data_IF_915625282497
#
_entry.id   IF_915625282497
#
_cell.length_a   1.000
_cell.length_b   1.000
_cell.length_c   1.000
_cell.angle_alpha   90.00
_cell.angle_beta   90.00
_cell.angle_gamma   90.00
#
_symmetry.space_group_name_H-M   'P 1'
#
loop_
_entity.id
_entity.type
_entity.pdbx_description
1 polymer ?
#
# COMPACT_ATOMS: atom_id res chain seq x y z
N UNK A 1 -23.37 2.80 11.28
CA UNK A 1 -23.62 1.48 12.84
C UNK A 1 -22.61 2.00 14.23
N UNK A 2 -22.95 2.84 14.79
CA UNK A 2 -21.58 2.94 15.80
C UNK A 2 -21.55 1.89 16.54
N UNK A 3 -20.04 1.51 16.82
CA UNK A 3 -19.66 0.15 17.78
C UNK A 3 -19.84 0.55 19.24
N UNK A 4 -20.37 -0.58 19.41
CA UNK A 4 -20.89 -0.25 21.64
C UNK A 4 -19.46 -0.50 22.12
N UNK A 5 -19.46 0.21 23.29
CA UNK A 5 -18.05 0.09 24.35
C UNK A 5 -17.74 -1.19 23.89
N UNK A 6 -18.45 -2.85 24.43
CA UNK A 6 -18.12 -3.69 24.51
C UNK A 6 -17.70 -4.33 23.25
N UNK A 7 -18.05 -3.96 21.62
CA UNK A 7 -17.43 -4.44 20.44
C UNK A 7 -16.09 -3.53 20.29
N UNK A 8 -15.93 -2.28 21.10
CA UNK A 8 -14.22 -1.75 20.68
C UNK A 8 -13.13 -3.00 21.94
N UNK A 9 -14.10 -3.21 23.06
CA UNK A 9 -12.89 -3.93 23.64
C UNK A 9 -12.88 -5.41 23.54
N UNK A 10 -13.63 -5.49 22.62
CA UNK A 10 -13.26 -6.87 22.12
C UNK A 10 -12.16 -6.90 20.51
N UNK A 11 -12.52 -5.90 19.71
CA UNK A 11 -11.35 -5.82 19.03
C UNK A 11 -10.13 -5.02 19.03
N UNK A 12 -10.04 -4.02 19.75
CA UNK A 12 -8.50 -3.25 20.75
C UNK A 12 -7.87 -4.37 22.02
N UNK A 13 -6.33 -4.17 21.30
CA UNK A 13 -5.37 -5.33 21.68
C UNK A 13 -5.64 -4.52 23.53
N UNK A 14 -4.78 -5.95 24.36
CA UNK A 14 -5.14 -4.75 26.07
C UNK A 14 -4.10 -4.19 26.16
N UNK A 15 -3.07 -3.82 25.58
CA UNK A 15 -2.06 -3.18 25.54
C UNK A 15 -2.37 -1.75 24.15
N UNK A 16 -3.47 -1.73 23.60
CA UNK A 16 -3.97 -0.57 22.90
C UNK A 16 -4.08 0.69 23.63
N UNK A 17 -4.85 1.98 23.11
CA UNK A 17 -5.28 2.74 23.37
C UNK A 17 -6.49 2.77 24.10
N UNK A 18 -6.78 3.54 25.11
CA UNK A 18 -7.61 3.54 25.94
C UNK A 18 -9.21 3.99 25.23
N UNK A 19 -10.04 3.28 25.43
CA UNK A 19 -11.70 3.11 24.50
C UNK A 19 -12.06 4.65 24.58
N UNK A 20 -11.77 5.07 25.22
CA UNK A 20 -12.39 6.55 25.45
C UNK A 20 -11.73 7.67 24.26
N UNK A 21 -10.65 7.19 24.41
CA UNK A 21 -9.53 7.89 23.01
C UNK A 21 -9.86 7.24 21.37
N UNK A 22 -9.76 5.94 21.33
CA UNK A 22 -10.80 5.26 20.50
C UNK A 22 -11.66 5.91 19.22
N UNK A 23 -13.13 6.01 20.56
CA UNK A 23 -14.10 6.58 20.18
C UNK A 23 -13.72 8.49 19.63
N UNK A 24 -12.93 9.01 20.47
CA UNK A 24 -12.81 10.05 19.42
C UNK A 24 -12.09 10.26 18.21
N UNK A 25 -11.12 9.06 17.88
CA UNK A 25 -10.48 9.06 16.71
C UNK A 25 -11.60 8.12 15.47
N UNK A 26 -12.37 7.73 16.21
CA UNK A 26 -13.59 7.43 15.02
C UNK A 26 -14.05 7.88 14.64
N UNK A 27 -15.04 8.91 15.56
CA UNK A 27 -15.51 9.76 15.53
C UNK A 27 -15.24 10.79 14.62
N UNK A 28 -13.58 11.32 14.41
CA UNK A 28 -13.05 12.47 13.87
C UNK A 28 -12.71 11.81 12.43
N UNK A 29 -12.31 10.14 12.16
CA UNK A 29 -12.14 10.13 11.10
C UNK A 29 -12.89 8.99 10.44
N UNK A 30 -14.16 8.94 11.05
CA UNK A 30 -14.98 8.35 9.95
C UNK A 30 -15.75 8.54 8.44
N UNK A 31 -15.69 9.64 8.83
CA UNK A 31 -16.06 10.17 6.82
C UNK A 31 -14.70 10.72 6.02
N UNK A 32 -13.57 9.96 6.80
CA UNK A 32 -12.48 10.47 6.11
C UNK A 32 -11.87 9.17 5.75
N UNK A 33 -10.86 9.61 4.11
CA UNK A 33 -9.83 8.82 3.43
C UNK A 33 -8.42 8.53 4.56
N UNK A 34 -7.90 7.99 4.79
CA UNK A 34 -6.78 7.53 5.28
C UNK A 34 -5.57 6.84 4.13
N UNK A 35 -4.78 7.35 3.81
CA UNK A 35 -3.82 6.69 2.86
C UNK A 35 -2.76 6.54 3.76
N UNK A 36 -2.25 4.89 3.75
CA UNK A 36 -0.96 4.57 4.61
C UNK A 36 -0.19 3.78 3.61
N UNK A 37 0.80 4.04 3.60
CA UNK A 37 2.57 3.77 2.87
C UNK A 37 2.51 2.83 3.84
N UNK A 38 3.36 1.83 3.30
CA UNK A 38 4.35 1.13 4.13
C UNK A 38 5.71 0.27 3.15
N UNK A 39 6.42 1.06 3.76
CA UNK A 39 7.95 0.95 3.51
C UNK A 39 8.26 -1.34 3.37
N UNK A 40 8.82 -1.26 2.35
CA UNK A 40 9.36 -2.88 2.19
C UNK A 40 10.26 -2.92 3.08
N UNK A 41 10.92 -2.27 3.84
CA UNK A 41 12.37 -2.35 4.99
C UNK A 41 11.37 -3.24 5.90
N UNK A 42 9.68 -3.21 6.22
CA UNK A 42 9.53 -3.04 7.46
C UNK A 42 8.94 -4.78 7.16
N UNK A 43 8.57 -5.20 6.39
CA UNK A 43 8.35 -6.47 5.48
C UNK A 43 9.68 -7.82 5.82
N UNK A 44 10.92 -7.45 6.49
CA UNK A 44 11.69 -8.18 6.62
C UNK A 44 11.51 -9.17 7.67
N UNK A 45 10.97 -8.91 8.42
CA UNK A 45 10.81 -9.47 10.02
C UNK A 45 8.72 -9.81 9.98
N UNK A 46 9.10 -11.43 10.05
CA UNK A 46 7.82 -11.89 9.97
C UNK A 46 6.71 -11.27 10.65
N UNK A 47 7.07 -11.15 12.13
CA UNK A 47 6.52 -10.43 13.39
C UNK A 47 6.17 -9.11 13.22
N UNK A 48 6.65 -8.21 12.40
CA UNK A 48 6.30 -6.80 11.59
C UNK A 48 5.64 -6.99 10.99
N UNK A 49 5.22 -7.87 9.99
CA UNK A 49 4.55 -8.05 8.87
C UNK A 49 2.93 -8.65 9.69
N UNK A 50 2.89 -9.57 10.18
CA UNK A 50 1.13 -9.84 11.28
C UNK A 50 1.08 -8.62 11.57
N UNK A 51 1.92 -8.13 12.54
CA UNK A 51 1.27 -6.98 13.10
C UNK A 51 0.56 -5.68 12.17
N UNK A 52 1.24 -5.81 11.07
CA UNK A 52 1.04 -4.74 9.98
C UNK A 52 -0.61 -5.21 9.66
N UNK A 53 -0.47 -6.69 9.68
CA UNK A 53 -1.98 -6.90 8.97
C UNK A 53 -3.28 -6.89 10.51
N UNK A 54 -2.45 -7.31 11.19
CA UNK A 54 -3.46 -7.16 12.10
C UNK A 54 -3.66 -5.48 12.98
N UNK A 55 -3.52 -4.65 12.75
CA UNK A 55 -3.14 -2.84 12.22
C UNK A 55 -4.42 -3.25 11.04
N UNK A 56 -4.17 -3.46 10.48
CA UNK A 56 -5.35 -2.98 8.92
C UNK A 56 -6.55 -3.77 9.23
N UNK A 57 -6.24 -5.07 9.88
CA UNK A 57 -7.82 -5.55 10.20
C UNK A 57 -8.74 -4.64 10.84
N UNK A 58 -7.68 -4.41 12.46
CA UNK A 58 -8.41 -3.64 13.60
C UNK A 58 -9.20 -2.22 13.09
N UNK A 59 -8.65 -1.25 11.96
CA UNK A 59 -8.38 -0.59 11.71
C UNK A 59 -9.87 -0.53 10.84
N UNK A 60 -10.12 -2.23 10.01
CA UNK A 60 -10.88 -2.32 9.10
C UNK A 60 -12.55 -2.25 10.08
N UNK A 61 -12.19 -3.28 11.16
CA UNK A 61 -13.34 -3.07 12.09
C UNK A 61 -14.08 -2.05 12.55
N UNK A 62 -12.96 -0.71 13.25
CA UNK A 62 -13.39 0.48 13.39
C UNK A 62 -14.52 1.13 12.59
N UNK A 63 -14.56 0.73 11.18
CA UNK A 63 -15.12 1.32 10.21
C UNK A 63 -14.20 2.42 9.61
N UNK A 64 -13.00 2.90 9.62
CA UNK A 64 -12.11 3.53 9.12
C UNK A 64 -11.91 2.93 7.69
N UNK A 65 -12.31 3.91 6.67
CA UNK A 65 -11.95 3.82 5.51
C UNK A 65 -10.20 4.06 4.64
N UNK A 66 -9.45 2.89 4.41
CA UNK A 66 -8.15 2.96 4.51
C UNK A 66 -7.63 2.30 3.25
N UNK A 67 -6.85 3.02 2.41
CA UNK A 67 -5.62 2.99 1.16
C UNK A 67 -4.53 2.70 1.52
N UNK A 68 -4.25 1.41 1.59
CA UNK A 68 -2.57 0.85 1.46
C UNK A 68 -2.09 1.01 0.24
N UNK A 69 -0.76 1.54 0.21
CA UNK A 69 0.03 1.54 -0.97
C UNK A 69 1.19 0.79 0.19
N UNK A 70 2.09 -0.60 -0.93
CA UNK A 70 3.29 -1.42 -0.08
C UNK A 70 4.24 -0.63 -0.84
N UNK A 71 5.30 -0.89 -0.33
CA UNK A 71 6.44 -0.87 -1.28
C UNK A 71 6.93 -2.34 -0.97
N UNK A 72 8.23 -2.67 -2.09
CA UNK A 72 9.11 -3.65 -2.08
C UNK A 72 10.28 -3.70 -2.62
N UNK A 73 10.96 -3.05 -1.98
CA UNK A 73 12.38 -2.76 -2.62
C UNK A 73 13.40 -3.60 -1.89
N UNK A 74 13.44 -4.53 -0.80
CA UNK A 74 13.48 -5.53 -0.20
C UNK A 74 13.37 -6.76 -0.91
N UNK A 75 12.63 -7.43 -1.10
CA UNK A 75 11.69 -8.06 -2.06
C UNK A 75 12.23 -8.45 -3.38
N UNK A 76 12.46 -6.87 -4.08
CA UNK A 76 12.46 -6.91 -5.45
C UNK A 76 14.23 -7.13 -5.58
N UNK A 77 15.24 -6.08 -4.70
CA UNK A 77 16.68 -6.58 -4.61
C UNK A 77 16.66 -8.32 -4.45
N UNK A 78 16.48 -8.76 -3.05
CA UNK A 78 16.53 -10.38 -3.36
C UNK A 78 16.67 -10.87 -4.57
N UNK A 79 15.14 -10.78 -4.86
CA UNK A 79 14.98 -11.82 -7.08
C UNK A 79 16.12 -11.32 -7.44
N UNK A 80 16.28 -9.82 -7.24
CA UNK A 80 17.90 -9.27 -8.69
C UNK A 80 18.89 -10.27 -8.41
N UNK A 81 19.23 -10.51 -7.13
CA UNK A 81 20.49 -11.17 -6.53
C UNK A 81 20.06 -12.35 -6.84
N UNK A 82 19.43 -13.34 -6.93
CA UNK A 82 19.11 -14.58 -7.82
C UNK A 82 19.57 -14.59 -8.74
N UNK A 83 18.68 -13.77 -9.27
CA UNK A 83 19.24 -13.70 -11.28
C UNK A 83 20.19 -12.97 -11.60
N UNK A 84 21.26 -13.44 -10.38
CA UNK A 84 22.55 -12.31 -10.84
C UNK A 84 22.47 -11.07 -11.83
N UNK A 85 21.47 -10.03 -10.79
CA UNK A 85 21.51 -9.20 -11.46
C UNK A 85 21.70 -7.63 -10.41
N UNK A 86 22.59 -7.06 -10.64
CA UNK A 86 22.92 -5.62 -9.62
C UNK A 86 22.18 -4.69 -9.76
N UNK A 87 21.25 -4.01 -9.24
CA UNK A 87 20.55 -2.78 -8.65
C UNK A 87 21.64 -1.36 -8.78
N UNK A 88 21.35 -0.41 -9.57
CA UNK A 88 21.33 0.67 -9.90
C UNK A 88 20.95 1.58 -9.66
N UNK A 89 20.89 2.65 -9.20
CA UNK A 89 20.22 4.01 -8.32
C UNK A 89 20.45 4.76 -8.98
N UNK A 90 19.77 5.95 -9.22
CA UNK A 90 19.87 7.18 -9.83
C UNK A 90 18.83 8.38 -9.00
N UNK A 91 19.43 8.92 -8.19
CA UNK A 91 18.37 10.25 -7.27
C UNK A 91 17.70 9.27 -6.19
N UNK A 92 18.18 8.36 -5.63
CA UNK A 92 17.44 7.28 -4.99
C UNK A 92 16.09 6.31 -5.66
N UNK A 93 16.29 6.64 -7.60
CA UNK A 93 15.31 5.76 -8.18
C UNK A 93 16.01 4.55 -8.64
N UNK A 94 15.46 3.23 -8.41
CA UNK A 94 16.20 2.07 -9.09
C UNK A 94 15.73 2.20 -10.62
N UNK A 95 16.98 2.26 -11.26
CA UNK A 95 17.18 2.13 -13.18
C UNK A 95 16.43 0.49 -13.05
N UNK A 96 15.48 0.91 -14.24
CA UNK A 96 14.57 -0.45 -14.15
C UNK A 96 14.47 -0.54 -15.93
N UNK A 97 15.64 -1.33 -16.26
CA UNK A 97 15.43 -2.24 -17.90
C UNK A 97 14.30 -2.88 -17.72
N UNK A 98 13.98 -3.35 -19.38
CA UNK A 98 13.52 -4.41 -19.49
C UNK A 98 13.39 -5.99 -18.86
N UNK A 99 14.52 -6.16 -18.20
CA UNK A 99 14.70 -6.99 -17.29
C UNK A 99 14.27 -7.54 -16.38
N UNK A 100 14.53 -5.93 -15.55
CA UNK A 100 14.69 -5.58 -13.83
C UNK A 100 13.12 -5.59 -14.18
N UNK A 101 12.29 -4.88 -15.22
CA UNK A 101 10.64 -4.30 -14.76
C UNK A 101 9.73 -5.64 -14.44
N UNK A 102 10.24 -6.90 -15.24
CA UNK A 102 9.30 -8.02 -15.50
C UNK A 102 9.53 -8.50 -13.58
N UNK A 103 10.87 -8.45 -13.16
CA UNK A 103 11.23 -8.96 -11.97
C UNK A 103 10.20 -8.32 -11.31
N UNK A 104 10.60 -6.94 -10.89
CA UNK A 104 9.44 -5.87 -10.10
C UNK A 104 8.05 -6.08 -10.59
N UNK A 105 7.61 -6.14 -11.80
CA UNK A 105 6.28 -6.14 -11.47
C UNK A 105 5.69 -7.82 -11.05
N UNK A 106 6.20 -8.61 -10.97
CA UNK A 106 6.14 -10.10 -10.49
C UNK A 106 6.48 -10.06 -8.87
N UNK A 107 7.22 -9.57 -8.68
CA UNK A 107 7.77 -9.58 -7.01
C UNK A 107 6.41 -8.51 -6.14
N UNK A 108 6.20 -7.15 -7.08
CA UNK A 108 5.18 -6.80 -6.15
C UNK A 108 3.74 -7.01 -6.37
N UNK A 109 3.86 -7.74 -7.52
CA UNK A 109 2.03 -8.63 -7.80
C UNK A 109 2.02 -9.53 -6.42
N UNK A 110 3.44 -10.46 -6.52
CA UNK A 110 3.11 -11.62 -5.35
C UNK A 110 3.13 -11.10 -3.88
N UNK A 111 3.59 -9.82 -3.64
CA UNK A 111 3.52 -9.43 -2.58
C UNK A 111 2.43 -8.62 -2.25
N UNK A 112 1.95 -8.10 -3.06
CA UNK A 112 -0.01 -7.75 -3.14
C UNK A 112 -0.67 -8.37 -2.62
N UNK A 113 -0.48 -9.63 -3.41
CA UNK A 113 -1.47 -11.41 -3.19
C UNK A 113 -1.21 -11.71 -1.61
N UNK A 114 0.33 -11.78 -1.03
CA UNK A 114 0.59 -12.04 0.44
C UNK A 114 0.30 -11.61 1.28
N UNK A 115 -0.09 -9.88 1.07
CA UNK A 115 -0.99 -9.00 1.98
C UNK A 115 -2.85 -9.30 1.80
N UNK A 116 -3.37 -9.59 0.44
CA UNK A 116 -4.59 -9.71 0.70
C UNK A 116 -4.96 -10.99 0.94
N UNK A 117 -4.32 -11.83 0.86
CA UNK A 117 -4.57 -13.15 1.20
C UNK A 117 -4.43 -13.08 3.01
N UNK A 118 -3.36 -12.44 3.10
CA UNK A 118 -3.08 -12.35 5.28
C UNK A 118 -4.82 -12.05 5.57
N UNK A 119 -5.20 -10.73 5.04
CA UNK A 119 -6.05 -9.70 5.83
C UNK A 119 -7.36 -11.03 5.76
N UNK A 120 -7.37 -11.54 4.27
CA UNK A 120 -8.84 -12.30 4.20
C UNK A 120 -8.83 -13.69 5.60
N UNK A 121 -7.64 -14.19 5.25
CA UNK A 121 -7.10 -15.29 6.52
C UNK A 121 -7.64 -14.64 8.24
N UNK A 122 -7.70 -13.37 8.29
CA UNK A 122 -8.24 -12.82 9.65
C UNK A 122 -9.72 -12.32 9.02
N UNK A 123 -10.67 -12.55 8.27
CA UNK A 123 -11.74 -12.34 8.21
C UNK A 123 -11.86 -10.95 7.43
N UNK A 124 -11.03 -10.18 6.97
CA UNK A 124 -10.63 -8.96 6.52
C UNK A 124 -11.06 -9.02 5.06
N UNK A 125 -12.05 -8.12 4.39
CA UNK A 125 -11.75 -7.88 2.94
C UNK A 125 -11.12 -7.37 2.22
N UNK A 126 -10.46 -7.69 1.64
CA UNK A 126 -9.20 -6.88 0.78
C UNK A 126 -9.26 -7.03 -0.60
N UNK A 127 -8.72 -5.96 -1.32
CA UNK A 127 -8.57 -6.24 -3.05
C UNK A 127 -7.77 -6.00 -3.48
N UNK A 128 -6.76 -6.16 -4.31
CA UNK A 128 -5.35 -6.20 -4.66
C UNK A 128 -5.45 -5.60 -6.00
N UNK A 129 -4.32 -4.40 -6.21
CA UNK A 129 -4.53 -3.22 -7.28
C UNK A 129 -3.16 -3.35 -7.70
N UNK A 130 -2.70 -3.69 -8.77
CA UNK A 130 -1.40 -3.63 -9.66
C UNK A 130 -1.79 -3.49 -11.40
N UNK A 131 -0.84 -3.80 -11.62
CA UNK A 131 -0.86 -3.62 -13.31
C UNK A 131 -1.74 -4.58 -13.87
N UNK A 132 -1.81 -6.09 -13.56
CA UNK A 132 -2.47 -7.27 -13.72
C UNK A 132 -3.58 -7.20 -13.67
N UNK A 133 -4.47 -6.41 -12.53
CA UNK A 133 -5.37 -6.87 -12.16
C UNK A 133 -5.61 -5.41 -11.31
N UNK A 134 -7.25 -4.65 -12.15
CA UNK A 134 -7.83 -3.35 -11.28
C UNK A 134 -6.73 -1.90 -11.30
N UNK A 135 -5.81 -2.02 -12.17
CA UNK A 135 -4.71 -0.77 -12.12
C UNK A 135 -5.45 0.20 -12.36
N UNK A 136 -5.33 1.07 -11.44
CA UNK A 136 -5.51 2.41 -11.04
C UNK A 136 -4.73 3.86 -11.57
N UNK A 137 -3.47 3.14 -11.76
CA UNK A 137 -2.21 4.16 -11.82
C UNK A 137 -1.78 4.37 -13.29
N UNK A 138 -2.16 5.16 -13.99
CA UNK A 138 -1.70 5.70 -15.41
C UNK A 138 -0.04 6.19 -15.28
N UNK A 139 0.90 6.35 -15.61
CA UNK A 139 1.88 7.29 -15.77
C UNK A 139 2.56 7.43 -17.10
N UNK A 140 3.34 8.70 -17.30
CA UNK A 140 4.73 8.96 -17.76
C UNK A 140 5.67 8.51 -17.41
N UNK A 141 6.25 8.13 -18.56
CA UNK A 141 7.66 7.52 -18.40
C UNK A 141 8.70 8.68 -18.00
N UNK A 142 9.81 8.54 -16.53
CA UNK A 142 10.67 9.29 -16.26
C UNK A 142 11.59 9.78 -17.33
N UNK A 143 12.91 9.91 -16.38
CA UNK A 143 13.73 10.35 -17.29
C UNK A 143 14.18 9.07 -18.32
N UNK A 144 15.28 9.38 -19.47
CA UNK A 144 15.40 7.85 -20.72
C UNK A 144 16.19 7.00 -19.51
N UNK A 145 17.41 7.52 -18.68
CA UNK A 145 18.32 6.96 -17.94
C UNK A 145 17.92 6.00 -17.27
N UNK A 146 16.52 6.31 -16.53
CA UNK A 146 15.58 5.16 -15.94
C UNK A 146 15.33 4.02 -15.99
N UNK A 147 14.59 4.15 -17.74
CA UNK A 147 13.90 2.97 -17.81
C UNK A 147 12.60 2.74 -18.00
N UNK A 148 12.46 1.88 -17.36
CA UNK A 148 10.67 1.67 -17.37
C UNK A 148 10.06 1.91 -15.27
N UNK A 149 10.95 3.00 -15.45
CA UNK A 149 10.04 3.91 -14.32
C UNK A 149 9.41 5.01 -14.94
N UNK A 150 7.99 5.49 -13.57
CA UNK A 150 7.30 6.33 -14.24
C UNK A 150 6.77 7.11 -13.05
N UNK A 151 6.37 8.15 -12.95
CA UNK A 151 5.59 9.51 -12.35
C UNK A 151 3.86 9.48 -12.59
N UNK A 152 3.12 9.15 -11.35
CA UNK A 152 1.18 9.09 -11.61
C UNK A 152 1.55 10.66 -12.30
N UNK A 153 0.58 10.49 -13.37
CA UNK A 153 0.04 11.24 -14.50
C UNK A 153 -1.77 11.40 -13.86
N UNK A 154 -2.10 10.11 -13.91
CA UNK A 154 -3.65 10.39 -13.43
C UNK A 154 -3.77 9.00 -12.48
N UNK A 155 -4.87 9.08 -11.58
CA UNK A 155 -5.29 7.92 -10.71
C UNK A 155 -6.62 8.13 -11.04
N UNK A 156 -7.01 6.22 -11.00
CA UNK A 156 -8.61 6.26 -11.41
C UNK A 156 -9.15 6.24 -9.60
N UNK A 157 -9.66 6.87 -9.57
CA UNK A 157 -10.46 6.71 -8.00
C UNK A 157 -11.46 6.30 -8.43
N UNK A 158 -12.57 5.78 -9.09
CA UNK A 158 -13.57 5.34 -9.14
C UNK A 158 -13.33 3.45 -8.56
N UNK A 159 -12.28 2.95 -9.26
CA UNK A 159 -12.30 1.68 -8.80
C UNK A 159 -11.60 1.19 -7.34
N UNK A 160 -10.71 2.83 -6.57
CA UNK A 160 -10.67 2.85 -5.38
C UNK A 160 -11.81 2.64 -4.52
N UNK A 161 -12.35 3.78 -4.89
CA UNK A 161 -13.90 4.27 -4.19
C UNK A 161 -14.93 3.20 -4.02
N UNK A 162 -15.07 2.19 -5.13
CA UNK A 162 -16.21 1.38 -4.93
C UNK A 162 -15.49 0.33 -4.09
N UNK A 163 -14.58 -0.10 -3.86
CA UNK A 163 -13.87 -0.97 -3.15
C UNK A 163 -13.86 -0.71 -1.97
N UNK A 164 -13.63 0.52 -1.15
CA UNK A 164 -14.09 1.01 -0.01
C UNK A 164 -15.37 0.89 0.30
N UNK A 165 -16.62 1.63 -1.05
CA UNK A 165 -17.65 1.59 -0.41
C UNK A 165 -18.15 -0.12 0.17
N UNK A 166 -17.51 -0.95 -0.64
CA UNK A 166 -17.95 -2.78 -0.34
C UNK A 166 -17.25 -2.84 0.85
N UNK A 167 -16.92 -2.17 2.04
CA UNK A 167 -16.39 -2.23 3.37
C UNK A 167 -14.91 -3.56 3.16
N UNK A 168 -14.16 -3.24 1.83
CA UNK A 168 -12.96 -4.11 1.33
C UNK A 168 -11.73 -2.60 1.41
N UNK A 169 -10.39 -3.22 1.80
CA UNK A 169 -9.36 -2.55 1.51
C UNK A 169 -8.76 -3.01 0.37
N UNK A 170 -8.49 -1.51 -0.19
CA UNK A 170 -7.64 -1.86 -1.66
C UNK A 170 -5.75 -1.56 -0.95
N UNK A 171 -5.51 -2.38 -1.13
CA UNK A 171 -4.00 -2.82 -1.60
C UNK A 171 -3.21 -2.04 -3.02
N UNK A 172 -2.67 -1.13 -3.07
CA UNK A 172 -2.39 -0.72 -4.20
C UNK A 172 -0.18 -1.29 -4.31
N UNK A 173 0.24 -1.52 -5.30
CA UNK A 173 1.43 -1.83 -5.88
C UNK A 173 1.84 -0.48 -6.10
N UNK A 174 2.74 -0.13 -5.96
CA UNK A 174 3.81 1.11 -6.84
C UNK A 174 4.16 0.57 -8.24
N UNK A 175 2.85 0.64 -9.34
CA UNK A 175 3.09 -0.10 -10.31
C UNK A 175 2.00 0.87 -11.10
N UNK A 176 2.09 1.44 -12.24
CA UNK A 176 1.79 1.72 -13.39
C UNK A 176 1.71 1.62 -14.47
N UNK A 177 0.59 1.92 -15.15
CA UNK A 177 0.70 1.88 -17.09
C UNK A 177 0.49 3.07 -18.03
N UNK A 178 1.56 2.14 -18.97
CA UNK A 178 1.50 3.61 -20.01
C UNK A 178 1.46 2.78 -21.47
N UNK A 179 0.29 2.57 -22.29
CA UNK A 179 -0.02 2.39 -23.19
C UNK A 179 0.14 0.21 -23.09
N UNK A 180 -0.22 0.18 -22.00
CA UNK A 180 -0.34 -1.25 -21.45
C UNK A 180 1.03 -1.73 -21.39
N UNK A 181 2.14 -0.97 -20.98
CA UNK A 181 3.15 -1.34 -20.77
C UNK A 181 3.52 -1.03 -19.13
N UNK A 182 4.05 -1.62 -18.13
CA UNK A 182 4.52 -1.79 -16.79
C UNK A 182 5.44 -0.63 -17.06
N UNK A 183 5.07 0.34 -15.45
CA UNK A 183 6.32 0.82 -15.52
C UNK A 183 6.42 0.56 -13.54
N UNK A 184 7.85 0.96 -13.05
CA UNK A 184 8.16 0.83 -11.66
C UNK A 184 7.86 2.57 -11.46
N UNK A 185 7.78 2.13 -9.67
CA UNK A 185 6.98 3.86 -9.48
C UNK A 185 7.39 3.72 -7.68
N UNK A 186 8.26 4.83 -7.76
CA UNK A 186 8.56 5.06 -6.42
C UNK A 186 7.33 5.14 -5.50
N UNK A 187 7.45 4.17 -4.20
CA UNK A 187 6.48 3.75 -3.37
C UNK A 187 6.03 5.20 -2.43
N UNK A 188 6.50 5.96 -2.01
CA UNK A 188 6.20 7.16 -1.65
C UNK A 188 4.97 8.39 -2.14
N UNK A 189 5.78 8.51 -3.58
CA UNK A 189 5.37 9.18 -5.07
C UNK A 189 4.05 8.45 -5.25
N UNK A 190 3.90 7.13 -5.20
CA UNK A 190 2.42 6.50 -5.99
C UNK A 190 1.64 6.94 -4.59
N UNK A 191 2.26 6.93 -3.39
CA UNK A 191 0.84 7.08 -1.92
C UNK A 191 0.70 8.65 -1.75
N UNK A 192 1.54 9.08 -2.15
CA UNK A 192 1.03 10.92 -2.08
C UNK A 192 0.01 11.29 -3.39
N UNK A 193 0.41 10.60 -5.07
CA UNK A 193 -0.15 10.65 -5.49
C UNK A 193 -2.05 10.48 -5.65
N UNK A 194 -1.99 8.88 -4.77
CA UNK A 194 -3.13 8.48 -4.51
C UNK A 194 -4.10 9.24 -3.35
N UNK A 195 -2.98 9.65 -2.66
CA UNK A 195 -3.71 10.43 -1.37
C UNK A 195 -4.02 11.81 -1.97
N UNK A 196 -3.58 12.46 -2.60
CA UNK A 196 -3.90 14.00 -3.27
C UNK A 196 -5.11 13.67 -4.41
N UNK A 197 -5.10 12.68 -5.19
CA UNK A 197 -5.85 12.00 -5.76
C UNK A 197 -7.58 12.06 -5.15
N UNK A 198 -7.57 10.90 -4.34
CA UNK A 198 -8.71 10.88 -3.37
C UNK A 198 -9.15 11.77 -2.25
N UNK A 199 -8.61 13.16 -2.11
CA UNK A 199 -8.44 13.97 -0.81
C UNK A 199 -7.91 12.87 0.46
N UNK A 200 -7.59 12.41 0.59
CA UNK A 200 -7.23 11.86 1.80
C UNK A 200 -6.93 12.93 2.95
N UNK A 201 -7.64 12.78 4.14
CA UNK A 201 -7.61 13.87 5.14
C UNK A 201 -6.11 12.96 5.70
N UNK A 202 -5.56 12.46 5.60
CA UNK A 202 -3.79 11.59 5.85
C UNK A 202 -3.46 11.00 4.93
N UNK A 203 -1.89 11.10 5.27
CA UNK A 203 -1.35 10.50 4.51
C UNK A 203 -0.42 9.66 5.74
N UNK A 204 -0.21 8.79 5.51
CA UNK A 204 0.93 8.17 6.67
C UNK A 204 2.22 7.07 5.99
N UNK A 205 3.09 7.68 6.13
CA UNK A 205 4.75 7.33 5.55
C UNK A 205 4.90 6.15 6.54
N UNK A 206 4.97 5.57 6.91
CA UNK A 206 5.12 4.21 7.95
C UNK A 206 6.66 3.63 7.34
N UNK A 207 7.67 3.61 7.89
CA UNK A 207 9.14 3.63 7.80
C UNK A 207 9.89 3.24 9.24
N UNK A 208 11.22 2.87 9.00
CA UNK A 208 11.84 2.49 10.10
C UNK A 208 12.98 3.22 10.72
N UNK A 209 12.67 4.74 10.50
CA UNK A 209 13.14 5.73 10.90
C UNK A 209 12.27 6.50 12.08
N UNK A 210 12.57 7.16 12.53
CA UNK A 210 11.86 7.69 13.83
C UNK A 210 10.99 9.15 13.39
N UNK A 211 11.15 9.30 11.94
CA UNK A 211 10.76 10.73 11.48
C UNK A 211 11.33 11.32 10.54
N UNK A 212 10.48 12.44 10.02
CA UNK A 212 11.67 13.65 9.14
C UNK A 212 11.40 14.91 9.87
#
# INVERSE_FOLDING_TARGET
MSLTKEELENIIPKDGPPINEVFKYIEKYKDDLICLKYSGNIFLRREIFNNFIEDLSILNKLGLSIVVVHGGGPRIQKELEKSNIQSKFIRGLRVTDEKIINIVENVLIDFNNDIVSSLEKMGTKAVGIHTKKNNVIEVTRDAPELGFVGTPSKINNEIILNIIKDNQIPIISPLGLQENQAFNINGDVAAGKIAQSLKCRRLLLMTNVEGV
#
